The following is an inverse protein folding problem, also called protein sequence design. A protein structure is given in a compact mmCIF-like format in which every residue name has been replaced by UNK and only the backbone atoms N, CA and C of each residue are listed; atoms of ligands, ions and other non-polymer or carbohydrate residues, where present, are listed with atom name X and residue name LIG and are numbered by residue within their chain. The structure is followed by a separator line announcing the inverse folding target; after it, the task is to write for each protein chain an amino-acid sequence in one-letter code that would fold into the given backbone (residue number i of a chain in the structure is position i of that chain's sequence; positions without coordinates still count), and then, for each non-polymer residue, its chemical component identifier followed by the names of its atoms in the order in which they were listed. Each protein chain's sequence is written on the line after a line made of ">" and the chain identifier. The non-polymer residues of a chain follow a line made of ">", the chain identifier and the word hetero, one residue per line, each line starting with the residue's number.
data_IF_175037131963
#
_entry.id   IF_175037131963
#
_cell.length_a   1.000
_cell.length_b   1.000
_cell.length_c   1.000
_cell.angle_alpha   90.00
_cell.angle_beta   90.00
_cell.angle_gamma   90.00
#
_symmetry.space_group_name_H-M   'P 1'
#
loop_
_entity.id
_entity.type
_entity.pdbx_description
1 polymer ?
#
# COMPACT_ATOMS: atom_id res chain seq x y z
N UNK A 1 -18.05 -7.21 19.93
CA UNK A 1 -17.54 -8.19 18.87
C UNK A 1 -16.19 -8.07 19.08
N UNK A 2 -15.60 -9.41 19.42
CA UNK A 2 -14.65 -9.55 19.76
C UNK A 2 -13.82 -9.72 18.33
N UNK A 3 -12.84 -9.37 18.01
CA UNK A 3 -12.27 -9.50 16.92
C UNK A 3 -10.71 -10.74 17.10
N UNK A 4 -11.28 -12.16 17.21
CA UNK A 4 -10.24 -13.18 17.27
C UNK A 4 -9.52 -12.88 15.82
N UNK A 5 -7.92 -12.75 16.17
CA UNK A 5 -7.41 -12.87 15.64
C UNK A 5 -7.31 -14.37 15.36
N UNK A 6 -7.16 -15.16 14.14
CA UNK A 6 -6.77 -16.46 13.88
C UNK A 6 -6.06 -16.31 13.03
N UNK A 7 -4.58 -16.85 13.28
CA UNK A 7 -3.92 -17.57 11.99
C UNK A 7 -4.42 -18.56 11.21
N UNK A 8 -4.43 -18.04 9.94
CA UNK A 8 -5.15 -18.77 8.95
C UNK A 8 -4.83 -19.96 8.60
N UNK A 9 -4.62 -21.03 9.72
CA UNK A 9 -3.92 -22.64 9.15
C UNK A 9 -5.41 -23.31 8.88
N UNK A 10 -5.21 -23.69 7.22
CA UNK A 10 -5.83 -24.55 6.37
C UNK A 10 -7.17 -25.10 6.39
N UNK A 11 -6.64 -25.27 7.47
CA UNK A 11 -8.32 -25.91 8.39
C UNK A 11 -9.38 -25.17 8.30
N UNK A 12 -8.56 -24.17 9.36
CA UNK A 12 -9.53 -22.84 9.93
C UNK A 12 -10.35 -22.34 8.86
N UNK A 13 -9.61 -21.86 7.22
CA UNK A 13 -10.20 -21.61 6.02
C UNK A 13 -11.07 -22.10 6.03
N UNK A 14 -11.09 -23.46 5.74
CA UNK A 14 -12.24 -24.07 5.13
C UNK A 14 -13.36 -24.18 6.06
N UNK A 15 -13.67 -24.11 7.53
CA UNK A 15 -14.61 -24.65 8.41
C UNK A 15 -14.86 -22.96 8.50
N UNK A 16 -14.62 -21.90 8.52
CA UNK A 16 -14.61 -20.46 8.60
C UNK A 16 -15.63 -19.93 7.15
N UNK A 17 -15.04 -20.91 5.71
CA UNK A 17 -16.04 -20.52 4.78
C UNK A 17 -17.62 -21.68 5.22
N UNK A 18 -17.52 -22.71 5.11
CA UNK A 18 -18.69 -23.99 5.31
C UNK A 18 -19.92 -23.27 6.37
N UNK A 19 -19.00 -22.47 7.39
CA UNK A 19 -20.02 -22.16 8.71
C UNK A 19 -20.48 -20.38 7.78
N UNK A 20 -19.83 -19.77 6.80
CA UNK A 20 -20.54 -19.11 6.44
C UNK A 20 -21.53 -19.22 5.49
N UNK A 21 -21.66 -20.35 4.53
CA UNK A 21 -22.31 -20.51 3.65
C UNK A 21 -23.62 -21.13 4.46
N UNK A 22 -23.38 -22.22 5.25
CA UNK A 22 -24.59 -22.80 5.96
C UNK A 22 -25.28 -21.49 6.70
N UNK A 23 -24.27 -19.97 7.66
CA UNK A 23 -25.66 -19.14 7.83
C UNK A 23 -26.03 -18.55 6.77
N UNK A 24 -25.71 -18.63 5.20
CA UNK A 24 -26.16 -18.02 4.49
C UNK A 24 -27.33 -18.53 3.96
N UNK A 25 -27.32 -19.88 3.86
CA UNK A 25 -28.32 -20.64 3.25
C UNK A 25 -29.68 -20.80 4.04
N UNK A 26 -29.72 -20.54 5.35
CA UNK A 26 -30.48 -20.35 6.39
C UNK A 26 -30.70 -19.27 6.61
N UNK A 27 -30.46 -18.21 6.14
CA UNK A 27 -30.72 -17.13 5.93
C UNK A 27 -30.62 -16.29 6.85
N UNK A 28 -29.32 -16.79 7.57
CA UNK A 28 -28.80 -15.37 8.98
C UNK A 28 -27.88 -14.90 8.64
N UNK A 29 -27.86 -13.41 8.51
CA UNK A 29 -26.97 -12.11 8.24
C UNK A 29 -25.82 -12.93 8.54
N UNK A 30 -24.61 -13.10 7.64
CA UNK A 30 -23.36 -13.61 7.56
C UNK A 30 -22.44 -12.98 7.20
N UNK A 31 -21.34 -12.59 7.99
CA UNK A 31 -19.96 -11.60 7.04
C UNK A 31 -18.80 -12.47 7.21
N UNK A 32 -18.23 -12.49 5.54
CA UNK A 32 -16.63 -13.22 5.86
C UNK A 32 -15.72 -12.33 5.11
N UNK A 33 -14.60 -12.57 5.46
CA UNK A 33 -12.95 -11.74 5.40
C UNK A 33 -12.31 -12.80 5.02
N UNK A 34 -11.62 -12.68 3.86
CA UNK A 34 -10.58 -13.77 3.36
C UNK A 34 -9.76 -12.55 2.24
N UNK A 35 -8.34 -13.14 2.77
CA UNK A 35 -7.12 -13.23 1.44
C UNK A 35 -7.89 -13.93 0.09
N UNK A 36 -7.47 -12.95 -1.18
CA UNK A 36 -7.38 -13.98 -1.89
C UNK A 36 -6.42 -15.27 -2.43
N UNK A 37 -6.80 -16.25 -2.45
CA UNK A 37 -5.94 -17.16 -2.74
C UNK A 37 -4.54 -16.69 -4.21
N UNK A 38 -4.88 -15.88 -4.71
CA UNK A 38 -4.51 -15.56 -6.03
C UNK A 38 -3.47 -14.11 -6.01
N UNK A 39 -4.23 -13.63 -5.28
CA UNK A 39 -4.21 -11.99 -4.93
C UNK A 39 -3.89 -11.97 -3.39
N UNK A 40 -1.97 -11.70 -3.18
CA UNK A 40 -1.87 -12.20 -1.65
C UNK A 40 -2.23 -10.28 -0.86
N UNK A 41 -2.29 -8.99 -1.99
CA UNK A 41 -2.57 -7.86 -2.00
C UNK A 41 -4.23 -7.83 -1.81
N UNK A 42 -5.20 -8.42 -1.97
CA UNK A 42 -6.53 -8.54 -2.07
C UNK A 42 -6.96 -9.26 -1.22
N UNK A 43 -7.99 -8.36 -0.30
CA UNK A 43 -8.97 -8.83 0.83
C UNK A 43 -10.24 -8.41 -0.05
N UNK A 44 -11.23 -9.20 0.20
CA UNK A 44 -12.60 -10.03 0.22
C UNK A 44 -13.64 -10.10 1.21
N UNK A 45 -14.41 -9.25 1.42
CA UNK A 45 -15.55 -8.73 2.05
C UNK A 45 -16.49 -9.80 1.71
N UNK A 46 -17.17 -10.76 2.28
CA UNK A 46 -18.42 -10.77 1.93
C UNK A 46 -19.45 -10.42 3.07
N UNK A 47 -20.57 -10.39 2.57
CA UNK A 47 -22.14 -9.98 3.18
C UNK A 47 -22.98 -10.72 2.78
N UNK A 48 -23.71 -11.62 3.55
CA UNK A 48 -24.60 -12.68 3.15
C UNK A 48 -26.23 -12.44 3.86
N UNK A 49 -26.78 -12.46 3.37
CA UNK A 49 -28.55 -12.58 3.94
C UNK A 49 -28.88 -11.33 3.94
N UNK A 50 -28.34 -10.48 3.73
CA UNK A 50 -28.84 -8.84 4.05
C UNK A 50 -30.07 -8.82 3.70
N UNK A 51 -31.66 -8.16 4.31
CA UNK A 51 -32.40 -7.78 3.89
C UNK A 51 -32.76 -7.08 3.66
N UNK A 52 -33.91 -7.30 2.25
CA UNK A 52 -34.40 -5.88 1.71
C UNK A 52 -34.46 -4.65 2.39
N UNK A 53 -33.95 -3.50 1.76
CA UNK A 53 -34.21 -1.80 2.20
C UNK A 53 -33.44 -1.66 3.43
N UNK A 54 -32.55 -3.03 4.26
CA UNK A 54 -31.84 -2.78 5.12
C UNK A 54 -30.63 -1.92 4.76
N UNK A 55 -29.93 -1.26 6.23
CA UNK A 55 -28.89 -0.51 5.65
C UNK A 55 -27.97 -1.11 6.56
N UNK A 56 -26.69 -1.40 6.24
CA UNK A 56 -25.31 -2.05 6.35
C UNK A 56 -23.87 -1.26 6.63
N UNK A 57 -23.30 -1.49 7.87
CA UNK A 57 -22.37 0.13 8.00
C UNK A 57 -21.40 -1.35 8.51
N UNK A 58 -19.97 -1.12 7.01
CA UNK A 58 -18.87 -1.73 7.20
C UNK A 58 -17.87 -0.68 7.37
N UNK A 59 -17.08 -1.30 8.90
CA UNK A 59 -15.99 -0.37 9.61
C UNK A 59 -14.85 -1.32 9.47
N UNK A 60 -13.95 -1.20 8.46
CA UNK A 60 -12.53 -1.49 8.58
C UNK A 60 -11.38 -0.75 9.16
N UNK A 61 -10.65 -0.82 9.93
CA UNK A 61 -9.50 -0.80 10.86
C UNK A 61 -8.37 -1.60 11.05
N UNK A 62 -7.42 -1.10 9.83
CA UNK A 62 -5.53 -1.40 9.72
C UNK A 62 -4.79 -0.07 10.16
N UNK A 63 -3.65 -0.81 10.43
CA UNK A 63 -2.24 0.02 10.87
C UNK A 63 -1.37 -0.38 9.58
N UNK A 64 -0.82 0.57 8.95
CA UNK A 64 0.17 0.46 8.05
C UNK A 64 1.33 1.70 8.44
N UNK A 65 1.97 1.25 7.42
CA UNK A 65 3.12 2.28 7.72
C UNK A 65 3.30 3.31 6.18
N UNK A 66 3.61 5.02 6.74
CA UNK A 66 3.40 5.81 5.68
C UNK A 66 4.66 5.93 5.19
N UNK A 67 4.89 5.71 3.60
CA UNK A 67 6.63 5.97 3.30
C UNK A 67 7.15 7.47 3.53
N UNK A 68 7.87 7.76 4.18
CA UNK A 68 8.91 9.05 4.08
C UNK A 68 10.16 8.84 3.55
N UNK A 69 10.75 10.02 3.01
CA UNK A 69 11.65 10.56 2.41
C UNK A 69 12.64 11.55 2.90
N UNK A 70 13.77 11.82 2.66
CA UNK A 70 14.55 12.71 3.03
C UNK A 70 14.76 13.47 1.66
N UNK A 71 14.51 14.75 1.69
CA UNK A 71 15.39 15.40 0.65
C UNK A 71 16.03 16.85 0.47
N UNK A 72 16.80 16.84 -0.34
CA UNK A 72 17.13 18.37 0.19
C UNK A 72 17.17 19.48 -1.24
N UNK A 73 16.32 20.62 -1.21
CA UNK A 73 15.67 21.59 -2.42
C UNK A 73 16.42 22.45 -2.04
N UNK A 74 17.12 23.21 -2.88
CA UNK A 74 17.82 24.46 -2.63
C UNK A 74 18.55 24.58 -1.57
N UNK A 75 19.18 23.50 -1.28
CA UNK A 75 19.88 23.47 -0.15
C UNK A 75 19.10 23.59 1.43
N UNK A 76 18.38 23.38 1.22
CA UNK A 76 17.02 23.31 2.22
C UNK A 76 16.97 21.57 2.21
N UNK A 77 17.22 21.34 3.79
CA UNK A 77 16.61 19.90 4.53
C UNK A 77 15.48 19.79 4.29
N UNK A 78 14.35 18.71 4.15
CA UNK A 78 13.25 18.35 4.10
C UNK A 78 12.65 16.88 3.79
N UNK A 79 11.94 16.86 4.05
CA UNK A 79 10.75 15.75 4.21
C UNK A 79 10.22 15.51 3.95
N UNK A 80 9.55 14.34 2.84
CA UNK A 80 7.90 14.06 2.64
C UNK A 80 7.94 12.92 3.31
N UNK A 81 6.42 12.70 3.92
CA UNK A 81 5.71 11.73 4.26
C UNK A 81 4.87 11.78 3.24
N UNK A 82 4.54 9.79 2.56
CA UNK A 82 3.11 9.74 1.27
C UNK A 82 2.01 9.11 2.22
N UNK A 83 0.68 9.47 2.20
CA UNK A 83 -0.13 8.35 2.74
C UNK A 83 -0.65 8.18 0.98
N UNK A 84 -0.31 6.81 0.55
CA UNK A 84 -1.41 6.59 -0.89
C UNK A 84 -3.01 5.47 -0.78
N UNK A 85 -3.50 5.96 -0.84
CA UNK A 85 -4.98 4.51 -0.71
C UNK A 85 -5.16 4.47 -2.58
N UNK A 86 -4.84 2.95 -3.22
CA UNK A 86 -5.08 2.68 -4.21
C UNK A 86 -6.99 2.63 -4.59
N UNK A 87 -7.02 3.69 -5.29
CA UNK A 87 -8.28 3.73 -6.01
C UNK A 87 -8.54 3.36 -7.61
N UNK A 88 -7.75 3.17 -7.91
CA UNK A 88 -7.67 2.39 -9.35
C UNK A 88 -6.44 0.93 -9.33
N UNK A 89 -7.75 0.27 -9.72
CA UNK A 89 -7.30 -1.14 -9.77
C UNK A 89 -6.51 -1.43 -11.11
N UNK A 90 -5.79 -1.06 -11.35
CA UNK A 90 -5.14 -1.57 -12.77
C UNK A 90 -5.40 -3.36 -13.07
N UNK A 91 -5.50 -3.22 -14.49
CA UNK A 91 -5.76 -4.80 -14.73
C UNK A 91 -4.63 -5.15 -14.56
N UNK A 92 -5.01 -6.22 -13.74
CA UNK A 92 -3.56 -6.93 -13.38
C UNK A 92 -3.06 -7.84 -15.32
N UNK A 93 -1.65 -7.83 -14.91
CA UNK A 93 -1.52 -8.63 -16.27
C UNK A 93 -1.84 -10.02 -16.67
N UNK A 94 -2.98 -10.24 -17.83
CA UNK A 94 -3.33 -11.34 -18.14
C UNK A 94 -2.37 -12.03 -19.33
N UNK A 95 -1.70 -12.76 -19.36
CA UNK A 95 -1.12 -13.43 -20.63
C UNK A 95 -2.28 -14.09 -21.06
N UNK A 96 -2.24 -14.09 -22.73
CA UNK A 96 -3.28 -14.31 -23.63
C UNK A 96 -3.75 -16.06 -23.00
N UNK A 97 -2.76 -16.49 -22.88
CA UNK A 97 -2.64 -18.60 -22.85
C UNK A 97 -2.80 -19.00 -21.38
N UNK A 98 -3.49 -17.92 -19.99
CA UNK A 98 -3.84 -18.46 -19.15
C UNK A 98 -5.30 -18.99 -19.56
N UNK A 99 -5.73 -19.90 -18.64
CA UNK A 99 -6.86 -20.50 -19.55
C UNK A 99 -8.23 -19.55 -18.74
N UNK A 100 -9.16 -19.40 -18.39
CA UNK A 100 -10.06 -18.51 -18.19
C UNK A 100 -10.79 -18.79 -16.68
N UNK A 101 -10.06 -19.68 -16.15
CA UNK A 101 -10.09 -19.60 -14.56
C UNK A 101 -8.40 -19.35 -13.82
N UNK A 102 -8.83 -18.11 -13.43
CA UNK A 102 -7.73 -18.00 -12.35
C UNK A 102 -7.60 -16.17 -11.50
N UNK A 103 -8.60 -15.36 -12.18
CA UNK A 103 -9.00 -13.53 -12.35
C UNK A 103 -10.24 -13.44 -12.54
N UNK A 104 -11.46 -13.75 -12.05
CA UNK A 104 -12.25 -13.12 -12.32
C UNK A 104 -12.66 -11.36 -12.25
N UNK A 105 -12.31 -10.79 -13.61
CA UNK A 105 -12.31 -9.43 -12.95
C UNK A 105 -13.22 -8.96 -12.39
N UNK A 106 -13.28 -7.81 -11.58
CA UNK A 106 -14.10 -7.03 -10.42
C UNK A 106 -15.43 -7.04 -11.51
N UNK A 107 -16.09 -7.90 -12.06
CA UNK A 107 -17.50 -7.15 -13.02
C UNK A 107 -18.21 -6.54 -11.97
N UNK A 108 -18.36 -5.80 -12.10
CA UNK A 108 -19.11 -4.87 -11.18
C UNK A 108 -20.75 -5.06 -11.46
N UNK A 109 -21.24 -6.04 -11.89
CA UNK A 109 -22.28 -6.72 -11.50
C UNK A 109 -23.96 -5.73 -10.71
N UNK A 110 -23.87 -4.38 -11.29
CA UNK A 110 -25.20 -3.83 -10.95
C UNK A 110 -25.05 -2.20 -11.25
N UNK A 111 -23.91 -1.53 -11.97
CA UNK A 111 -23.51 -0.22 -11.70
C UNK A 111 -23.34 0.50 -10.60
N UNK A 112 -22.38 1.54 -10.60
CA UNK A 112 -22.42 2.15 -9.90
C UNK A 112 -23.02 2.97 -9.23
N UNK A 113 -23.77 2.99 -8.66
CA UNK A 113 -25.08 3.80 -7.66
C UNK A 113 -24.02 5.18 -7.06
N UNK A 114 -24.80 6.22 -7.30
CA UNK A 114 -24.05 7.22 -6.87
C UNK A 114 -23.50 7.20 -5.58
N UNK A 115 -22.14 7.24 -5.33
CA UNK A 115 -21.34 7.45 -3.34
C UNK A 115 -21.07 8.30 -3.11
N UNK A 116 -21.13 8.74 -2.36
CA UNK A 116 -20.50 10.18 -1.54
C UNK A 116 -19.41 9.68 -0.64
N UNK A 117 -17.73 10.01 -0.95
CA UNK A 117 -16.91 9.79 -0.65
C UNK A 117 -16.53 11.03 0.06
N UNK A 118 -15.57 10.80 1.35
CA UNK A 118 -15.25 11.54 2.57
C UNK A 118 -14.05 10.98 3.30
N UNK A 119 -12.89 12.13 3.08
CA UNK A 119 -11.25 12.03 3.67
C UNK A 119 -11.64 12.84 4.49
N UNK A 120 -10.64 12.12 5.82
CA UNK A 120 -10.73 13.47 6.74
C UNK A 120 -9.17 12.45 7.43
N UNK A 121 -7.87 13.30 8.03
CA UNK A 121 -6.79 12.80 8.57
C UNK A 121 -6.33 13.70 9.65
N UNK A 122 -6.15 12.89 10.83
CA UNK A 122 -5.27 13.76 11.86
C UNK A 122 -4.13 13.49 11.78
N UNK A 123 -3.19 14.26 11.53
CA UNK A 123 -1.40 14.21 11.54
C UNK A 123 -1.01 14.76 12.54
N UNK A 124 0.04 13.74 13.13
CA UNK A 124 0.51 14.31 14.08
C UNK A 124 2.56 13.75 13.31
N UNK A 125 3.40 14.74 13.33
CA UNK A 125 4.58 14.39 12.68
C UNK A 125 5.70 15.15 13.57
N UNK A 126 7.02 14.27 13.59
CA UNK A 126 8.44 14.63 14.17
C UNK A 126 8.89 15.99 14.14
N UNK A 127 8.11 16.78 13.20
CA UNK A 127 8.92 17.75 12.13
C UNK A 127 7.51 18.56 12.61
N UNK A 128 7.97 20.48 12.31
CA UNK A 128 7.18 20.63 11.36
C UNK A 128 6.76 21.04 10.29
N UNK A 129 4.79 20.74 9.89
CA UNK A 129 4.99 20.60 8.67
C UNK A 129 4.69 22.17 7.86
N UNK A 130 4.81 21.60 7.03
CA UNK A 130 5.19 23.17 6.10
C UNK A 130 4.02 22.91 4.98
N UNK A 131 3.49 22.07 4.58
CA UNK A 131 2.02 21.93 3.70
C UNK A 131 1.63 20.50 3.56
N UNK A 132 0.35 20.46 3.21
CA UNK A 132 0.06 19.23 2.53
C UNK A 132 -0.72 19.34 1.74
N UNK A 133 -0.24 18.32 0.71
CA UNK A 133 -1.45 18.58 -1.07
C UNK A 133 -1.03 16.96 -1.28
N UNK A 134 -1.61 17.27 -2.83
CA UNK A 134 -2.08 16.09 -3.64
C UNK A 134 -1.41 16.45 -4.99
N UNK A 135 -1.04 15.69 -5.83
CA UNK A 135 -1.19 15.64 -7.21
C UNK A 135 -2.15 16.03 -7.90
N UNK A 136 -3.36 15.20 -7.43
CA UNK A 136 -5.17 15.85 -8.29
C UNK A 136 -6.00 16.23 -7.23
N UNK A 137 -5.72 15.79 -5.82
CA UNK A 137 -6.69 16.47 -4.98
C UNK A 137 -6.28 17.57 -4.06
N UNK A 138 -7.62 18.42 -3.41
CA UNK A 138 -7.59 19.91 -2.48
C UNK A 138 -8.15 19.17 -1.67
N UNK A 139 -6.99 19.86 -0.47
CA UNK A 139 -7.28 19.56 1.04
C UNK A 139 -7.55 21.18 1.51
N UNK A 140 -8.44 21.10 2.45
CA UNK A 140 -7.74 21.90 3.48
C UNK A 140 -7.78 21.58 5.15
N UNK A 141 -6.41 22.59 5.59
CA UNK A 141 -5.80 22.03 6.60
C UNK A 141 -5.74 23.08 7.25
N UNK A 142 -6.24 22.26 9.12
CA UNK A 142 -6.36 23.36 10.14
C UNK A 142 -5.52 23.13 11.12
N UNK A 143 -4.61 23.65 11.52
CA UNK A 143 -3.46 23.45 12.74
C UNK A 143 -4.28 23.26 13.76
N UNK A 144 -3.75 22.37 14.23
CA UNK A 144 -4.35 22.11 15.75
C UNK A 144 -3.31 22.27 17.38
N UNK A 145 -1.62 22.55 16.69
CA UNK A 145 -0.77 23.02 17.51
C UNK A 145 -0.32 23.93 17.36
N UNK A 146 0.07 24.69 17.96
CA UNK A 146 1.27 25.95 17.55
C UNK A 146 2.71 25.80 17.03
N UNK A 147 3.15 24.58 16.75
CA UNK A 147 4.21 24.36 16.29
C UNK A 147 4.59 23.56 14.88
N UNK A 148 2.72 23.72 14.34
CA UNK A 148 2.60 22.98 13.30
C UNK A 148 2.73 21.77 12.99
N UNK A 149 2.89 21.18 14.39
CA UNK A 149 3.25 19.60 14.30
C UNK A 149 1.91 18.95 14.04
N UNK A 150 0.80 19.17 14.00
CA UNK A 150 -0.60 18.12 14.01
C UNK A 150 -1.38 19.36 13.60
N UNK A 151 -2.41 18.51 12.83
CA UNK A 151 -3.20 19.15 11.95
C UNK A 151 -4.17 18.03 11.71
N UNK A 152 -5.39 18.97 11.41
CA UNK A 152 -6.87 17.95 10.94
C UNK A 152 -6.83 18.55 9.10
N UNK A 153 -6.74 17.22 8.31
CA UNK A 153 -6.75 17.45 6.69
C UNK A 153 -8.22 16.85 6.51
N UNK A 154 -8.81 17.70 5.82
CA UNK A 154 -9.97 17.38 5.04
C UNK A 154 -9.76 17.20 3.50
N UNK A 155 -10.15 16.69 2.90
CA UNK A 155 -10.82 16.27 1.73
C UNK A 155 -11.70 17.62 1.09
N UNK A 156 -11.32 18.30 0.01
CA UNK A 156 -12.26 19.44 -0.45
C UNK A 156 -13.06 19.21 -1.89
N UNK A 157 -11.76 18.64 -2.45
CA UNK A 157 -12.43 17.75 -3.91
C UNK A 157 -13.05 16.80 -3.67
N UNK A 158 -13.73 15.95 -4.93
CA UNK A 158 -14.45 15.18 -4.94
C UNK A 158 -13.11 13.81 -5.32
N UNK A 159 -13.79 12.93 -4.57
CA UNK A 159 -13.04 11.70 -4.84
C UNK A 159 -13.46 11.06 -5.90
N UNK A 160 -12.23 10.75 -6.79
CA UNK A 160 -12.76 9.87 -7.53
C UNK A 160 -11.91 8.54 -7.99
N UNK A 161 -12.54 7.63 -8.42
CA UNK A 161 -11.40 6.46 -8.52
C UNK A 161 -10.59 6.33 -9.89
N UNK A 162 -10.03 7.37 -10.54
CA UNK A 162 -9.60 7.64 -11.35
C UNK A 162 -7.67 7.73 -11.40
N UNK A 163 -8.06 7.93 -10.19
CA UNK A 163 -6.06 7.56 -9.94
C UNK A 163 -6.06 7.65 -8.37
N UNK A 164 -4.50 6.82 -8.05
CA UNK A 164 -4.60 6.55 -6.74
C UNK A 164 -4.49 8.07 -5.65
N UNK A 165 -5.71 7.37 -4.70
CA UNK A 165 -5.50 8.80 -3.98
C UNK A 165 -4.53 8.85 -2.84
N UNK A 166 -3.63 10.26 -3.06
CA UNK A 166 -2.57 10.86 -2.38
C UNK A 166 -2.75 11.53 -1.35
N UNK A 167 -2.19 11.85 -0.62
CA UNK A 167 -1.98 12.86 0.27
C UNK A 167 -0.49 13.22 1.07
N UNK A 168 0.39 14.20 0.41
CA UNK A 168 1.22 14.30 0.73
C UNK A 168 2.06 14.97 2.02
N UNK A 169 2.91 15.28 2.62
CA UNK A 169 2.87 15.91 4.07
C UNK A 169 4.43 16.32 4.11
N UNK A 170 4.64 17.40 3.34
CA UNK A 170 5.58 18.28 3.28
C UNK A 170 6.49 18.69 4.98
N UNK A 171 7.62 18.62 5.59
CA UNK A 171 8.10 18.66 6.55
C UNK A 171 9.66 19.41 6.48
N UNK A 172 10.12 20.64 7.59
CA UNK A 172 10.77 21.16 7.34
C UNK A 172 12.42 21.07 8.31
N UNK A 173 12.39 19.79 7.62
CA UNK A 173 13.84 19.01 8.00
C UNK A 173 13.72 17.69 7.30
N UNK A 174 15.31 17.38 8.05
CA UNK A 174 15.52 15.53 7.48
C UNK A 174 14.99 15.02 9.07
N UNK A 175 13.85 13.56 8.50
CA UNK A 175 13.69 12.54 9.65
C UNK A 175 14.96 12.14 10.16
N UNK A 176 15.03 11.87 11.35
CA UNK A 176 16.34 11.10 12.26
C UNK A 176 15.81 9.58 12.46
N UNK A 177 16.64 8.96 12.45
CA UNK A 177 16.41 7.52 12.56
C UNK A 177 16.01 7.28 13.92
N UNK A 178 15.10 6.43 14.29
CA UNK A 178 14.46 6.10 15.85
C UNK A 178 13.95 4.97 15.91
N UNK A 179 13.64 4.39 17.58
CA UNK A 179 13.12 3.28 17.57
C UNK A 179 12.23 3.58 18.72
N UNK A 180 10.51 3.21 18.43
CA UNK A 180 9.88 3.35 19.45
C UNK A 180 9.04 1.82 20.33
N UNK A 181 9.59 1.39 21.15
CA UNK A 181 9.05 0.51 21.97
C UNK A 181 7.61 0.32 22.71
N UNK A 182 6.74 -0.61 22.18
CA UNK A 182 5.36 -0.57 22.98
C UNK A 182 5.50 -1.92 23.63
N UNK A 183 5.09 -1.95 25.03
CA UNK A 183 5.08 -2.82 25.55
C UNK A 183 3.69 -4.04 25.32
N UNK A 184 3.74 -5.38 25.30
CA UNK A 184 2.46 -6.27 25.27
C UNK A 184 1.27 -5.69 26.25
N UNK A 185 0.53 -6.63 26.27
CA UNK A 185 -0.55 -5.94 27.10
C UNK A 185 -0.18 -7.75 27.96
N UNK A 186 0.03 -7.22 29.26
CA UNK A 186 0.38 -8.21 30.32
C UNK A 186 -0.52 -9.44 30.47
N UNK A 187 -1.90 -9.16 30.37
CA UNK A 187 -2.85 -10.33 30.70
C UNK A 187 -3.17 -11.08 29.08
N UNK A 188 -2.42 -11.21 28.15
CA UNK A 188 -2.66 -11.35 26.85
C UNK A 188 -1.37 -12.86 26.73
N UNK A 189 -1.81 -13.88 26.38
CA UNK A 189 -0.76 -15.21 25.63
C UNK A 189 -1.12 -15.16 24.13
N UNK A 190 -1.35 -13.83 23.51
CA UNK A 190 -1.20 -14.25 22.33
C UNK A 190 -0.18 -12.59 21.58
N UNK A 191 -0.33 -12.23 20.83
CA UNK A 191 0.42 -11.52 20.01
C UNK A 191 0.42 -10.22 20.60
N UNK A 192 -0.48 -10.07 21.24
CA UNK A 192 -0.60 -9.06 21.70
C UNK A 192 -0.31 -8.89 23.23
N UNK A 193 0.06 -9.78 23.91
CA UNK A 193 1.24 -9.69 24.83
C UNK A 193 2.93 -9.34 24.68
N UNK A 194 3.05 -9.43 23.85
CA UNK A 194 4.53 -9.64 22.93
C UNK A 194 5.23 -8.10 22.86
N UNK A 195 6.00 -7.97 23.65
CA UNK A 195 6.69 -6.42 22.87
C UNK A 195 6.86 -6.17 21.52
N UNK A 196 6.59 -5.23 21.31
CA UNK A 196 7.03 -4.47 19.63
C UNK A 196 7.64 -3.55 19.67
N UNK A 197 8.44 -3.22 18.98
CA UNK A 197 9.59 -2.45 18.29
C UNK A 197 9.43 -2.33 16.76
N UNK A 198 9.17 -0.91 16.70
CA UNK A 198 9.05 -0.27 14.98
C UNK A 198 10.51 0.90 15.09
N UNK A 199 11.00 0.50 14.13
CA UNK A 199 12.11 1.40 13.95
C UNK A 199 12.23 2.02 12.52
N UNK A 200 12.77 3.18 12.77
CA UNK A 200 12.90 4.24 11.38
C UNK A 200 14.44 4.08 10.73
N UNK A 201 14.69 4.07 9.74
CA UNK A 201 15.96 3.97 9.25
C UNK A 201 16.38 5.08 8.31
N UNK A 202 16.98 6.37 8.88
CA UNK A 202 16.85 7.27 7.74
C UNK A 202 18.38 7.60 7.84
N UNK A 203 19.49 6.98 7.72
CA UNK A 203 20.76 7.42 7.57
C UNK A 203 21.24 9.13 6.73
N UNK A 204 21.95 9.56 7.61
CA UNK A 204 22.79 10.67 7.01
C UNK A 204 24.13 10.84 6.17
N UNK A 205 24.42 10.53 5.06
CA UNK A 205 25.71 10.19 3.95
C UNK A 205 26.37 11.15 4.03
N UNK A 206 25.82 12.65 3.78
CA UNK A 206 26.26 13.89 3.36
C UNK A 206 27.59 14.38 3.75
N UNK A 207 28.04 13.68 4.64
CA UNK A 207 29.68 13.47 5.41
C UNK A 207 30.63 12.85 4.50
N UNK A 208 29.91 11.68 3.67
CA UNK A 208 30.55 11.12 2.78
C UNK A 208 30.38 10.93 1.32
N UNK A 209 29.56 11.87 0.65
CA UNK A 209 28.96 12.25 -0.33
C UNK A 209 30.37 12.61 -1.33
N UNK A 210 31.77 13.33 -0.84
CA UNK A 210 32.79 13.57 -1.39
C UNK A 210 34.09 12.48 -1.57
N UNK A 211 33.80 11.25 -0.73
CA UNK A 211 34.37 9.72 -0.69
C UNK A 211 33.33 8.67 -1.60
N UNK A 212 32.50 8.85 -1.83
CA UNK A 212 31.50 8.24 -2.17
C UNK A 212 31.79 7.54 -4.30
N UNK A 213 32.56 6.95 -4.46
CA UNK A 213 32.40 6.29 -5.58
C UNK A 213 31.00 5.98 -5.99
N UNK A 214 30.63 6.61 -6.79
CA UNK A 214 29.25 6.90 -7.23
C UNK A 214 29.22 5.90 -8.63
N UNK A 215 30.33 5.00 -8.99
CA UNK A 215 30.35 4.14 -10.00
C UNK A 215 29.84 3.04 -9.59
N UNK A 216 28.22 3.26 -10.29
CA UNK A 216 27.27 2.28 -9.65
C UNK A 216 27.60 1.30 -11.26
N UNK A 217 27.51 -0.06 -11.33
CA UNK A 217 27.40 -1.23 -12.37
C UNK A 217 26.18 -1.63 -12.17
N UNK A 218 25.10 -1.65 -13.24
CA UNK A 218 23.71 -2.17 -13.05
C UNK A 218 23.95 -3.45 -14.05
N UNK A 219 22.93 -4.31 -13.66
CA UNK A 219 23.63 -5.43 -14.66
C UNK A 219 21.70 -5.86 -14.51
N UNK A 220 20.83 -5.63 -15.83
CA UNK A 220 19.36 -5.87 -16.12
C UNK A 220 19.79 -7.29 -16.67
N UNK A 221 19.60 -8.56 -15.60
CA UNK A 221 19.43 -9.57 -15.90
C UNK A 221 18.19 -10.11 -16.42
N UNK A 222 18.17 -10.31 -18.11
CA UNK A 222 16.49 -10.40 -18.90
C UNK A 222 16.39 -12.80 -19.08
N UNK A 223 15.15 -12.59 -18.36
CA UNK A 223 14.92 -14.42 -18.88
C UNK A 223 14.25 -13.88 -20.53
N UNK A 224 15.03 -14.89 -21.36
CA UNK A 224 14.24 -15.63 -22.44
C UNK A 224 13.95 -17.16 -22.53
N UNK A 225 13.98 -17.61 -21.46
CA UNK A 225 13.13 -19.24 -21.57
C UNK A 225 11.91 -18.66 -22.27
N UNK A 226 11.84 -20.42 -22.99
CA UNK A 226 10.48 -20.38 -24.40
C UNK A 226 9.19 -19.62 -24.25
N UNK A 227 9.07 -19.62 -22.52
CA UNK A 227 7.94 -19.40 -22.17
C UNK A 227 7.63 -17.62 -21.89
N UNK A 228 8.83 -16.60 -22.30
CA UNK A 228 8.55 -15.79 -21.77
C UNK A 228 8.81 -14.81 -23.79
N UNK A 229 8.41 -15.35 -24.60
CA UNK A 229 8.28 -15.50 -26.28
C UNK A 229 6.95 -14.75 -26.58
N UNK A 230 5.72 -15.25 -25.41
CA UNK A 230 4.82 -14.59 -25.77
C UNK A 230 4.28 -12.91 -25.32
N UNK A 231 5.14 -12.50 -24.42
CA UNK A 231 5.35 -10.90 -23.58
C UNK A 231 5.65 -9.95 -24.51
N UNK A 232 5.01 -9.16 -25.32
CA UNK A 232 5.52 -8.17 -25.92
C UNK A 232 5.75 -7.33 -24.92
N UNK A 233 7.06 -6.45 -24.94
CA UNK A 233 7.70 -5.62 -24.33
C UNK A 233 7.30 -4.14 -24.86
N UNK A 234 7.23 -3.42 -23.50
CA UNK A 234 6.98 -1.60 -23.65
C UNK A 234 7.91 -1.38 -22.89
N UNK A 235 8.80 -1.26 -22.88
CA UNK A 235 10.09 -0.13 -22.01
C UNK A 235 9.55 0.82 -21.83
N UNK A 236 8.76 1.39 -20.51
CA UNK A 236 8.77 2.93 -20.06
C UNK A 236 9.80 3.84 -20.04
N UNK A 237 9.90 4.71 -20.82
CA UNK A 237 11.09 5.96 -21.05
C UNK A 237 11.15 6.23 -19.31
N UNK A 238 11.84 5.95 -18.53
CA UNK A 238 11.95 6.60 -16.95
C UNK A 238 13.73 6.55 -17.00
N UNK A 239 14.21 7.69 -16.43
CA UNK A 239 15.58 8.10 -16.07
C UNK A 239 15.83 7.00 -15.35
N UNK A 240 15.99 5.64 -16.01
CA UNK A 240 16.39 4.47 -15.27
C UNK A 240 18.19 4.30 -14.66
N UNK A 241 19.32 5.35 -15.33
CA UNK A 241 20.43 5.30 -15.44
C UNK A 241 21.02 6.27 -14.91
N UNK A 242 21.69 5.89 -13.81
CA UNK A 242 22.71 7.29 -13.07
C UNK A 242 23.54 7.77 -14.12
N UNK A 243 23.75 9.28 -13.93
CA UNK A 243 25.11 9.87 -15.11
C UNK A 243 26.30 9.00 -15.35
N UNK A 244 26.47 8.24 -14.19
CA UNK A 244 28.03 8.15 -14.02
C UNK A 244 28.36 6.47 -13.79
N UNK A 245 26.97 5.44 -14.35
CA UNK A 245 26.98 4.01 -13.72
C UNK A 245 27.49 3.40 -15.15
N UNK A 246 27.93 2.46 -14.74
CA UNK A 246 28.00 1.29 -16.04
C UNK A 246 26.90 0.22 -16.13
N UNK A 247 26.63 -0.12 -17.09
CA UNK A 247 25.16 -0.75 -17.20
C UNK A 247 25.55 -2.09 -18.30
N UNK A 248 25.17 -3.45 -17.88
CA UNK A 248 24.99 -4.01 -18.68
C UNK A 248 23.96 -5.10 -18.69
N UNK A 249 23.47 -5.24 -20.31
CA UNK A 249 22.14 -6.66 -20.23
C UNK A 249 22.74 -7.40 -19.74
N UNK A 250 21.98 -8.81 -19.74
CA UNK A 250 22.40 -10.02 -19.86
C UNK A 250 21.05 -10.71 -20.12
N UNK A 251 20.85 -11.55 -21.03
CA UNK A 251 20.15 -12.54 -21.62
C UNK A 251 20.49 -13.67 -20.48
N UNK A 252 19.55 -14.72 -20.34
CA UNK A 252 19.69 -16.00 -20.19
C UNK A 252 18.55 -16.39 -20.42
N UNK A 253 18.67 -17.93 -21.27
CA UNK A 253 17.78 -18.41 -21.74
C UNK A 253 18.27 -20.29 -21.53
N UNK A 254 18.12 -20.85 -22.56
CA UNK A 254 19.08 -21.79 -22.81
C UNK A 254 20.68 -21.92 -22.56
N UNK A 255 20.73 -20.92 -22.90
CA UNK A 255 22.54 -19.77 -22.46
C UNK A 255 22.11 -18.67 -22.21
N UNK A 256 23.67 -17.95 -21.27
CA UNK A 256 23.63 -16.55 -21.01
C UNK A 256 24.54 -16.02 -22.18
N UNK A 257 24.25 -15.02 -22.11
CA UNK A 257 24.93 -13.98 -23.19
C UNK A 257 24.86 -12.70 -22.64
N UNK A 258 25.76 -11.94 -22.67
CA UNK A 258 25.58 -9.92 -22.38
C UNK A 258 25.79 -9.70 -23.68
N UNK A 259 23.94 -8.40 -24.03
CA UNK A 259 23.45 -7.95 -24.87
C UNK A 259 24.30 -6.35 -24.57
#
# INVERSE_FOLDING_TARGET
>A
MKISETKADGYLKLMAKTTYEEAVSTGHMAFMAEQDEHCEDLFQLKLGAIPSKAKVTVRIKYVGLIDAENTECDGKKQSIARFTLPTVLNPRYRPQDMNKGEFQPLSEEGGLKPYVAKFHAEINMPLTVVSVTSPVDKFDTEWTSSDHKMAKVKLTSELKGDHDFQMIIHMDGHLSTFAVCEHGHTEASNILGMDCLMTQWMPDFSQFQHKQELRTELFFIIDRSGELMHFGWVASKGNIIPPSGYFTFISVGSSCHPI
#
